data_IF_399218724192
#
_entry.id   IF_399218724192
#
_cell.length_a   1.000
_cell.length_b   1.000
_cell.length_c   1.000
_cell.angle_alpha   90.00
_cell.angle_beta   90.00
_cell.angle_gamma   90.00
#
_symmetry.space_group_name_H-M   'P 1'
#
loop_
_entity.id
_entity.type
_entity.pdbx_description
1 polymer ?
#
# COMPACT_ATOMS: atom_id res chain seq x y z
N UNK A 1 2.95 -23.18 5.21
CA UNK A 1 2.73 -21.39 4.73
C UNK A 1 3.90 -20.57 5.52
N UNK A 2 4.68 -19.71 4.76
CA UNK A 2 4.97 -18.63 5.50
C UNK A 2 4.48 -17.28 5.88
N UNK A 3 4.47 -16.81 7.09
CA UNK A 3 3.78 -15.54 6.93
C UNK A 3 5.05 -14.23 6.59
N UNK A 4 4.31 -13.05 5.42
CA UNK A 4 5.02 -11.77 4.69
C UNK A 4 4.77 -10.98 5.53
N UNK A 5 5.14 -10.10 5.65
CA UNK A 5 4.66 -8.35 5.73
C UNK A 5 4.68 -8.05 4.55
N UNK A 6 3.88 -6.98 4.14
CA UNK A 6 3.79 -6.47 3.00
C UNK A 6 3.54 -4.81 3.69
N UNK A 7 4.27 -4.01 3.50
CA UNK A 7 4.45 -2.44 4.28
C UNK A 7 4.60 -1.36 3.18
N UNK A 8 3.32 -0.30 3.55
CA UNK A 8 3.64 0.77 2.66
C UNK A 8 3.47 2.08 3.35
N UNK A 9 4.59 3.23 3.30
CA UNK A 9 4.30 4.46 3.52
C UNK A 9 3.35 5.22 2.66
N UNK A 10 2.35 5.71 3.41
CA UNK A 10 1.12 6.73 2.42
C UNK A 10 0.61 7.72 3.62
N UNK A 11 0.77 8.96 3.09
CA UNK A 11 0.10 10.70 3.11
C UNK A 11 -1.40 9.92 2.82
N UNK A 12 -2.00 10.12 3.73
CA UNK A 12 -3.57 9.17 3.42
C UNK A 12 -3.95 9.99 5.08
N UNK A 13 -5.77 10.60 4.52
CA UNK A 13 -6.82 10.59 5.42
C UNK A 13 -7.70 9.12 5.71
N UNK A 14 -8.35 8.47 6.50
CA UNK A 14 -9.15 7.42 6.63
C UNK A 14 -9.51 7.33 5.42
N UNK A 15 -10.06 7.88 4.51
CA UNK A 15 -10.70 7.68 3.37
C UNK A 15 -9.96 7.25 2.22
N UNK A 16 -8.54 7.79 2.16
CA UNK A 16 -7.26 7.28 1.45
C UNK A 16 -6.36 6.06 1.87
N UNK A 17 -7.27 5.76 3.26
CA UNK A 17 -6.20 4.51 4.10
C UNK A 17 -7.41 3.25 3.77
N UNK A 18 -8.62 3.78 3.53
CA UNK A 18 -10.03 2.43 3.35
C UNK A 18 -9.34 2.13 1.85
N UNK A 19 -9.41 3.46 1.41
CA UNK A 19 -9.05 3.05 -0.12
C UNK A 19 -7.87 1.80 -0.69
N UNK A 20 -6.75 2.36 0.24
CA UNK A 20 -5.39 1.26 -0.14
C UNK A 20 -5.68 -0.03 0.68
N UNK A 21 -6.33 -0.10 1.75
CA UNK A 21 -6.85 -1.67 2.00
C UNK A 21 -7.51 -1.97 1.35
N UNK A 22 -8.90 -1.61 0.68
CA UNK A 22 -9.14 -2.28 0.05
C UNK A 22 -8.76 -2.81 -1.22
N UNK A 23 -7.64 -2.24 -1.86
CA UNK A 23 -6.45 -2.86 -3.03
C UNK A 23 -5.47 -3.91 -2.88
N UNK A 24 -5.09 -3.89 -1.49
CA UNK A 24 -4.50 -5.28 -0.89
C UNK A 24 -5.42 -5.87 -0.29
N UNK A 25 -6.69 -6.38 -0.07
CA UNK A 25 -8.00 -7.08 0.03
C UNK A 25 -7.97 -7.89 -1.29
N UNK A 26 -8.42 -7.26 -2.20
CA UNK A 26 -8.34 -7.25 -3.91
C UNK A 26 -7.64 -8.41 -4.49
N UNK A 27 -6.05 -7.10 -3.76
CA UNK A 27 -5.27 -8.61 -4.61
C UNK A 27 -4.93 -9.53 -3.90
N UNK A 28 -5.43 -9.78 -2.98
CA UNK A 28 -5.29 -10.89 -1.82
C UNK A 28 -6.24 -12.05 -2.31
N UNK A 29 -7.12 -11.66 -2.63
CA UNK A 29 -8.54 -12.20 -3.19
C UNK A 29 -8.37 -12.31 -4.25
N UNK A 30 -7.69 -11.82 -5.59
CA UNK A 30 -7.32 -12.46 -6.16
C UNK A 30 -6.58 -12.84 -6.84
N UNK A 31 -5.12 -13.20 -5.69
CA UNK A 31 -4.04 -13.85 -5.79
C UNK A 31 -2.85 -13.35 -6.53
N UNK A 32 -2.77 -12.22 -6.94
CA UNK A 32 -1.99 -11.45 -7.66
C UNK A 32 -2.24 -11.66 -9.69
N UNK A 33 -2.99 -11.96 -10.01
CA UNK A 33 -3.30 -12.74 -11.12
C UNK A 33 -4.18 -11.63 -12.46
N UNK A 34 -3.08 -10.58 -12.43
CA UNK A 34 -4.04 -10.39 -13.85
C UNK A 34 -3.58 -11.33 -14.86
N UNK A 35 -3.92 -11.98 -15.59
CA UNK A 35 -3.95 -12.73 -16.49
C UNK A 35 -2.95 -13.99 -16.40
N UNK A 36 -3.97 -15.43 -16.43
CA UNK A 36 -3.64 -16.43 -16.48
C UNK A 36 -4.91 -17.54 -16.09
N UNK A 37 -5.60 -17.89 -17.15
CA UNK A 37 -7.18 -19.13 -17.32
C UNK A 37 -6.08 -20.33 -16.72
N UNK A 38 -6.70 -20.78 -16.01
CA UNK A 38 -6.49 -22.24 -15.50
C UNK A 38 -5.08 -22.21 -14.68
N UNK A 39 -5.46 -22.80 -13.33
CA UNK A 39 -5.32 -23.82 -12.20
C UNK A 39 -5.41 -24.21 -11.22
N UNK A 40 -5.92 -25.46 -11.02
CA UNK A 40 -6.55 -26.15 -9.95
C UNK A 40 -5.58 -25.72 -9.20
N UNK A 41 -6.33 -25.41 -7.50
CA UNK A 41 -5.88 -26.21 -6.59
C UNK A 41 -4.77 -24.73 -5.49
N UNK A 42 -5.25 -22.78 -5.98
CA UNK A 42 -4.63 -22.16 -5.84
C UNK A 42 -4.80 -22.34 -4.13
N UNK A 43 -3.09 -22.31 -3.35
CA UNK A 43 -3.32 -21.81 -1.80
C UNK A 43 -3.11 -20.32 -1.76
N UNK A 44 -4.46 -19.93 -1.34
CA UNK A 44 -4.76 -18.91 -1.35
C UNK A 44 -3.70 -18.27 -0.13
N UNK A 45 -3.42 -16.89 -0.50
CA UNK A 45 -3.17 -15.97 0.41
C UNK A 45 -4.12 -15.67 1.06
N UNK A 46 -3.91 -15.34 2.28
CA UNK A 46 -4.63 -14.78 3.23
C UNK A 46 -4.02 -13.52 4.29
N UNK A 47 -4.86 -12.63 4.38
CA UNK A 47 -4.47 -11.81 5.53
C UNK A 47 -4.45 -12.19 7.21
N UNK A 48 -3.60 -11.92 7.80
CA UNK A 48 -3.46 -12.51 9.12
C UNK A 48 -3.44 -11.79 10.52
N UNK A 49 -3.12 -10.72 9.73
CA UNK A 49 -2.44 -9.64 10.40
C UNK A 49 -2.88 -8.15 9.59
N UNK A 50 -3.56 -6.76 10.03
CA UNK A 50 -2.96 -5.61 9.68
C UNK A 50 -2.64 -4.74 11.42
N UNK A 51 -1.97 -3.81 10.79
CA UNK A 51 -1.75 -2.72 11.74
C UNK A 51 -0.96 -1.35 11.09
N UNK A 52 -1.79 -0.62 11.30
CA UNK A 52 -1.48 1.09 11.24
C UNK A 52 -0.61 1.94 12.06
N UNK A 53 0.94 1.78 11.51
CA UNK A 53 2.02 2.73 12.38
C UNK A 53 1.86 3.57 12.65
N UNK A 54 1.90 4.46 13.87
CA UNK A 54 1.98 6.71 13.51
C UNK A 54 3.75 6.58 13.66
N UNK A 55 4.29 5.59 14.58
CA UNK A 55 6.03 5.75 15.41
C UNK A 55 6.77 4.43 14.56
N UNK A 56 7.86 4.86 13.80
CA UNK A 56 8.30 3.79 13.82
C UNK A 56 8.79 2.16 14.94
N UNK A 57 8.72 1.59 14.71
CA UNK A 57 8.87 0.29 15.61
C UNK A 57 10.49 0.20 15.87
N UNK A 58 10.76 0.58 16.78
CA UNK A 58 12.28 0.34 17.53
C UNK A 58 12.70 1.84 16.80
N UNK A 59 12.27 2.91 16.64
CA UNK A 59 13.35 4.24 17.10
C UNK A 59 12.83 4.93 16.82
N UNK A 60 12.80 6.02 17.94
CA UNK A 60 12.34 7.71 18.41
C UNK A 60 12.12 8.14 17.30
N UNK A 61 12.15 8.19 15.79
CA UNK A 61 11.68 8.75 14.65
C UNK A 61 10.22 8.63 14.72
N UNK A 62 9.07 9.72 14.70
CA UNK A 62 8.11 9.64 13.73
C UNK A 62 7.90 8.99 12.67
N UNK A 63 6.90 8.28 12.16
CA UNK A 63 6.51 8.31 10.97
C UNK A 63 6.50 9.66 10.11
N UNK A 64 5.42 10.31 10.44
CA UNK A 64 5.38 11.80 10.52
C UNK A 64 6.74 12.00 10.01
N UNK A 65 7.72 11.98 10.74
CA UNK A 65 9.48 12.50 9.73
C UNK A 65 9.95 11.74 9.33
N UNK A 66 9.60 10.01 9.08
CA UNK A 66 10.07 9.46 8.51
C UNK A 66 9.91 9.35 6.88
N UNK A 67 8.15 9.73 6.78
CA UNK A 67 8.38 9.83 5.27
C UNK A 67 7.21 11.48 5.38
N UNK A 68 8.22 12.80 5.53
CA UNK A 68 7.99 13.85 5.31
C UNK A 68 7.78 14.06 3.55
N UNK A 69 8.65 13.76 3.11
CA UNK A 69 8.38 13.94 1.76
C UNK A 69 7.31 13.38 0.82
N UNK A 70 6.56 12.82 1.67
CA UNK A 70 5.35 12.57 0.85
C UNK A 70 4.26 13.74 1.30
N UNK A 71 4.32 14.37 2.05
CA UNK A 71 3.93 15.71 1.93
C UNK A 71 4.47 16.39 1.08
N UNK A 72 5.59 17.04 1.04
CA UNK A 72 6.27 17.29 0.03
C UNK A 72 5.54 17.31 -1.52
N UNK A 73 5.54 15.48 -1.80
CA UNK A 73 5.00 15.18 -3.02
C UNK A 73 3.53 15.56 -3.12
N UNK A 74 2.63 15.58 -2.16
CA UNK A 74 1.07 16.20 -1.88
C UNK A 74 1.35 17.16 -2.69
N UNK A 75 2.01 17.87 -2.06
CA UNK A 75 1.65 20.00 -2.38
C UNK A 75 2.72 19.70 -3.92
N UNK A 76 3.30 19.54 -4.35
CA UNK A 76 3.67 19.55 -5.51
C UNK A 76 2.83 18.99 -6.66
N UNK A 77 1.70 17.42 -6.25
CA UNK A 77 0.90 17.81 -7.12
C UNK A 77 -0.18 17.97 -7.24
N UNK A 78 -0.50 18.69 -6.26
CA UNK A 78 -1.98 19.59 -5.21
C UNK A 78 -2.16 21.03 -5.39
N UNK A 79 -1.34 21.54 -6.18
CA UNK A 79 -0.72 22.97 -6.08
C UNK A 79 -2.08 23.79 -5.17
N UNK A 80 -2.07 24.96 -4.63
CA UNK A 80 -3.34 25.24 -3.85
C UNK A 80 -4.58 24.66 -3.06
N UNK A 81 -4.62 23.01 -3.23
CA UNK A 81 -5.40 22.48 -2.26
C UNK A 81 -5.08 22.02 -0.85
N UNK A 82 -5.76 22.23 -0.27
CA UNK A 82 -5.63 21.66 1.30
C UNK A 82 -5.35 20.47 1.61
N UNK A 83 -4.45 19.98 2.38
CA UNK A 83 -4.00 18.39 2.67
C UNK A 83 -5.37 18.16 3.69
N UNK A 84 -5.94 18.69 4.22
CA UNK A 84 -7.65 18.49 5.27
C UNK A 84 -6.82 17.71 6.14
N UNK A 85 -7.20 16.17 6.61
CA UNK A 85 -6.53 15.74 7.63
C UNK A 85 -5.87 14.59 7.16
N UNK A 86 -4.84 14.41 6.01
CA UNK A 86 -3.83 14.12 5.77
C UNK A 86 -2.59 13.41 6.12
N UNK A 87 -2.20 12.57 6.74
CA UNK A 87 -1.01 12.48 7.58
C UNK A 87 -0.10 11.16 7.01
N UNK A 88 1.11 11.64 7.28
CA UNK A 88 2.27 9.71 6.97
C UNK A 88 1.94 9.06 7.91
N UNK A 89 1.43 7.91 7.68
CA UNK A 89 1.65 6.94 8.05
C UNK A 89 1.84 5.30 7.40
N UNK A 90 2.03 4.22 8.02
CA UNK A 90 2.89 3.60 7.25
C UNK A 90 1.26 2.31 7.95
N UNK A 91 1.07 1.41 7.27
CA UNK A 91 0.13 0.31 6.56
C UNK A 91 0.80 -0.85 6.75
N UNK A 92 1.19 -1.63 7.77
CA UNK A 92 1.43 -3.21 7.66
C UNK A 92 0.00 -4.32 7.48
N UNK A 93 0.39 -5.14 6.51
CA UNK A 93 -0.02 -6.30 6.53
C UNK A 93 0.50 -6.97 6.66
N UNK A 94 -0.30 -8.20 7.21
CA UNK A 94 0.77 -9.63 7.46
C UNK A 94 -0.10 -10.60 6.37
N UNK A 95 0.61 -11.39 5.73
CA UNK A 95 -0.19 -12.11 4.62
C UNK A 95 0.57 -13.73 4.99
N UNK A 96 0.04 -14.77 5.40
CA UNK A 96 -0.06 -16.40 5.00
C UNK A 96 0.04 -16.64 3.85
N UNK A 97 0.92 -16.58 3.29
CA UNK A 97 1.16 -17.21 1.52
C UNK A 97 2.39 -17.88 1.30
N UNK A 98 2.45 -18.01 -0.53
CA UNK A 98 3.96 -18.08 -1.08
C UNK A 98 4.84 -17.34 -1.13
N UNK A 99 6.43 -16.98 -1.80
CA UNK A 99 7.02 -15.87 -1.91
C UNK A 99 6.42 -15.21 -3.07
N UNK A 100 5.92 -16.38 -4.49
CA UNK A 100 5.91 -15.99 -5.60
C UNK A 100 4.36 -14.97 -5.37
N UNK A 101 3.44 -15.83 -4.67
CA UNK A 101 2.31 -15.16 -4.51
C UNK A 101 2.65 -13.75 -3.68
N UNK A 102 3.27 -13.47 -2.75
CA UNK A 102 3.66 -12.49 -1.88
C UNK A 102 4.24 -11.32 -2.99
N UNK A 103 5.36 -11.97 -3.93
CA UNK A 103 5.60 -10.78 -5.12
C UNK A 103 4.63 -10.42 -5.81
N UNK A 104 3.62 -11.66 -6.37
CA UNK A 104 2.44 -10.92 -7.62
C UNK A 104 1.19 -9.78 -6.65
N UNK A 105 1.29 -10.36 -5.53
CA UNK A 105 0.42 -9.42 -4.69
C UNK A 105 1.05 -8.27 -4.61
N UNK A 106 2.71 -7.94 -3.93
CA UNK A 106 2.93 -5.95 -3.96
C UNK A 106 2.82 -6.39 -5.11
N UNK A 107 3.45 -6.93 -6.24
CA UNK A 107 3.26 -6.03 -7.57
C UNK A 107 2.24 -5.12 -8.58
N UNK A 108 0.81 -6.14 -8.04
CA UNK A 108 -0.58 -5.76 -8.04
C UNK A 108 -1.41 -4.54 -7.55
N UNK A 109 -0.24 -4.97 -6.39
CA UNK A 109 -0.85 -3.19 -4.88
C UNK A 109 -0.47 -2.10 -5.95
N UNK A 110 1.01 -1.96 -5.82
CA UNK A 110 2.20 -1.04 -6.01
C UNK A 110 1.78 -0.62 -7.28
N UNK A 111 1.44 -0.98 -8.71
CA UNK A 111 1.09 -1.22 -10.05
C UNK A 111 -0.78 -0.18 -10.05
N UNK A 112 -1.59 -0.68 -9.00
CA UNK A 112 -3.38 0.01 -8.48
C UNK A 112 -2.84 1.59 -7.30
N UNK A 113 -1.41 1.45 -7.02
CA UNK A 113 -1.51 2.85 -6.19
C UNK A 113 -1.35 3.82 -7.20
N UNK A 114 -0.61 3.93 -8.21
CA UNK A 114 0.08 4.60 -8.99
C UNK A 114 -0.71 4.23 -10.11
N UNK A 115 -1.64 4.50 -10.83
CA UNK A 115 -2.21 4.33 -12.46
C UNK A 115 -1.23 4.84 -13.07
N UNK A 116 -0.16 4.17 -13.32
CA UNK A 116 0.77 4.59 -14.72
C UNK A 116 0.11 4.75 -16.11
N UNK A 117 -0.14 6.06 -16.49
CA UNK A 117 -0.85 6.17 -17.60
C UNK A 117 0.00 7.51 -17.97
N UNK A 118 -0.46 7.77 -19.43
CA UNK A 118 0.21 9.14 -20.00
C UNK A 118 -0.23 10.23 -19.92
N UNK A 119 -1.01 10.68 -18.66
CA UNK A 119 -1.64 11.43 -18.29
C UNK A 119 -0.35 12.56 -16.85
N UNK A 120 -0.45 13.77 -16.73
CA UNK A 120 0.08 14.18 -15.17
C UNK A 120 -0.17 12.89 -13.72
N UNK A 121 0.99 12.52 -13.64
CA UNK A 121 1.00 11.97 -11.85
C UNK A 121 0.39 12.59 -10.67
N UNK A 122 -0.43 12.97 -10.89
CA UNK A 122 -1.47 13.41 -9.60
C UNK A 122 -2.17 12.12 -8.71
N UNK A 123 -1.23 11.56 -7.79
CA UNK A 123 -1.48 10.62 -6.87
C UNK A 123 -2.83 10.68 -5.75
N UNK A 124 -3.19 10.12 -5.77
CA UNK A 124 -4.82 9.94 -5.25
C UNK A 124 -3.91 9.65 -3.46
N UNK A 125 -2.72 8.92 -3.09
CA UNK A 125 -2.59 8.72 -2.04
C UNK A 125 -1.35 8.68 -2.63
N UNK A 126 -0.04 9.96 -1.95
CA UNK A 126 1.18 9.71 -2.28
C UNK A 126 1.59 8.48 -1.20
N UNK A 127 2.74 7.47 -1.63
CA UNK A 127 2.94 6.20 -1.12
C UNK A 127 4.47 5.84 -1.30
N UNK A 128 5.04 5.41 -0.46
CA UNK A 128 6.44 4.75 -0.36
C UNK A 128 6.27 2.94 -0.46
N UNK A 129 7.06 2.02 -0.98
CA UNK A 129 7.38 0.88 -0.71
C UNK A 129 8.63 0.43 -0.21
N UNK A 130 8.95 -0.41 0.51
CA UNK A 130 10.51 -0.59 0.96
C UNK A 130 10.20 -2.21 0.73
#
# INVERSE_FOLDING_TARGET
MRTRDLKFGLYADEQGLYWVRGLVEDAVGSGGSQGSRGSRGVRRARVVGESVVRTLPGSELSIADAYDFLAEQWAVEHPGESSGTRQPLELHVRLACSLRTWRAIRKTVIRTLCPEGTGPHTCRVPWSAY
#
